data_IF_246669779503
#
_entry.id   IF_246669779503
#
_cell.length_a   1.000
_cell.length_b   1.000
_cell.length_c   1.000
_cell.angle_alpha   90.00
_cell.angle_beta   90.00
_cell.angle_gamma   90.00
#
_symmetry.space_group_name_H-M   'P 1'
#
loop_
_entity.id
_entity.type
_entity.pdbx_description
1 polymer ?
#
# COMPACT_ATOMS: atom_id res chain seq x y z
N UNK A 1 15.66 4.75 38.96
CA UNK A 1 14.62 5.05 38.34
C UNK A 1 14.82 5.45 36.90
N UNK A 2 16.32 5.69 36.27
CA UNK A 2 15.98 5.52 34.89
C UNK A 2 16.24 4.59 33.94
N UNK A 3 16.37 3.55 34.28
CA UNK A 3 16.19 1.95 33.49
C UNK A 3 14.68 1.90 33.59
N UNK A 4 13.72 1.93 34.12
CA UNK A 4 12.84 1.85 33.68
C UNK A 4 12.04 2.87 32.62
N UNK A 5 12.86 4.25 32.44
CA UNK A 5 12.30 4.81 31.79
C UNK A 5 13.04 4.30 30.23
N UNK A 6 14.29 4.24 30.19
CA UNK A 6 14.87 3.76 29.48
C UNK A 6 13.97 2.19 28.23
N UNK A 7 13.64 1.30 29.87
CA UNK A 7 12.93 0.18 28.93
C UNK A 7 11.81 0.64 28.42
N UNK A 8 10.77 1.29 29.08
CA UNK A 8 9.53 2.37 28.03
C UNK A 8 9.34 2.65 26.61
N UNK A 9 11.02 3.77 26.90
CA UNK A 9 11.27 4.38 25.79
C UNK A 9 11.35 3.14 24.42
N UNK A 10 12.59 2.00 24.68
CA UNK A 10 12.61 1.18 23.67
C UNK A 10 11.31 0.47 23.55
N UNK A 11 10.78 -0.17 24.57
CA UNK A 11 8.98 -0.52 23.93
C UNK A 11 8.31 -0.23 23.20
N UNK A 12 8.44 1.62 23.77
CA UNK A 12 7.34 2.06 22.87
C UNK A 12 7.99 2.63 21.13
N UNK A 13 8.97 2.99 21.51
CA UNK A 13 9.85 2.79 19.81
C UNK A 13 10.04 1.62 19.30
N UNK A 14 10.33 0.55 19.96
CA UNK A 14 9.83 -0.63 19.05
C UNK A 14 8.75 -1.52 18.50
N UNK A 15 7.85 -1.31 19.26
CA UNK A 15 6.21 -1.06 19.04
C UNK A 15 5.86 -0.55 17.96
N UNK A 16 6.22 0.94 18.21
CA UNK A 16 5.97 1.75 17.05
C UNK A 16 6.51 1.63 15.62
N UNK A 17 7.56 1.08 15.91
CA UNK A 17 8.25 0.79 14.83
C UNK A 17 7.72 -0.60 13.81
N UNK A 18 7.40 -1.66 14.71
CA UNK A 18 6.47 -3.03 14.48
C UNK A 18 5.53 -2.37 13.49
N UNK A 19 4.55 -1.51 14.13
CA UNK A 19 3.04 -1.06 13.96
C UNK A 19 3.59 -0.49 12.73
N UNK A 20 4.22 0.31 12.55
CA UNK A 20 4.47 0.82 11.34
C UNK A 20 5.06 0.04 9.68
N UNK A 21 5.91 -0.96 10.39
CA UNK A 21 6.26 -2.08 9.22
C UNK A 21 4.79 -3.07 8.75
N UNK A 22 4.16 -3.05 9.54
CA UNK A 22 3.03 -4.29 9.68
C UNK A 22 2.36 -3.58 8.77
N UNK A 23 1.93 -2.00 8.95
CA UNK A 23 1.47 -1.47 8.26
C UNK A 23 1.83 -1.06 6.88
N UNK A 24 2.67 -0.84 6.51
CA UNK A 24 3.42 -1.23 5.24
C UNK A 24 3.12 -2.33 4.43
N UNK A 25 3.64 -3.12 4.82
CA UNK A 25 3.17 -4.64 4.54
C UNK A 25 1.95 -4.61 3.97
N UNK A 26 0.91 -4.52 4.99
CA UNK A 26 -0.39 -4.91 4.68
C UNK A 26 -1.37 -3.59 3.61
N UNK A 27 -0.52 -2.69 3.50
CA UNK A 27 -0.84 -2.12 2.32
C UNK A 27 -0.24 -2.17 0.35
N UNK A 28 1.07 -2.75 1.31
CA UNK A 28 1.43 -3.18 -0.49
C UNK A 28 1.10 -4.73 -0.23
N UNK A 29 0.62 -5.69 0.16
CA UNK A 29 0.17 -6.37 0.24
C UNK A 29 -1.47 -6.73 -0.61
N UNK A 30 -1.90 -5.23 -0.07
CA UNK A 30 -3.22 -4.80 -0.32
C UNK A 30 -3.37 -4.43 -2.00
N UNK A 31 -2.37 -3.31 -2.25
CA UNK A 31 -1.53 -2.90 -3.52
C UNK A 31 -1.34 -4.17 -4.59
N UNK A 32 -0.92 -5.34 -4.11
CA UNK A 32 -0.59 -6.53 -5.27
C UNK A 32 -1.94 -7.54 -5.41
N UNK A 33 -2.38 -6.83 -4.26
CA UNK A 33 -3.85 -8.32 -5.01
C UNK A 33 -4.49 -7.54 -5.66
N UNK A 34 -5.18 -6.30 -5.70
CA UNK A 34 -5.68 -5.79 -6.52
C UNK A 34 -5.45 -6.11 -8.17
N UNK A 35 -6.33 -6.39 -8.56
CA UNK A 35 -6.23 -7.24 -9.85
C UNK A 35 -5.82 -6.03 -11.03
N UNK A 36 -5.52 -5.97 -12.08
CA UNK A 36 -4.46 -5.23 -13.09
C UNK A 36 -5.85 -4.63 -13.57
N UNK A 37 -6.61 -5.22 -14.13
CA UNK A 37 -7.80 -4.45 -14.79
C UNK A 37 -8.49 -3.71 -14.03
N UNK A 38 -8.21 -3.30 -12.57
CA UNK A 38 -8.78 -1.99 -11.58
C UNK A 38 -7.77 -1.32 -11.87
N UNK A 39 -6.61 -1.14 -11.78
CA UNK A 39 -5.44 -0.40 -12.28
C UNK A 39 -5.54 0.30 -13.22
N UNK A 40 -5.64 -0.22 -14.70
CA UNK A 40 -6.15 0.25 -15.74
C UNK A 40 -7.06 1.29 -15.39
N UNK A 41 -8.18 0.51 -15.26
CA UNK A 41 -9.52 1.32 -15.26
C UNK A 41 -9.69 2.30 -13.92
N UNK A 42 -8.66 2.38 -13.03
CA UNK A 42 -8.35 3.81 -12.13
C UNK A 42 -7.55 4.62 -12.93
N UNK A 43 -6.81 4.16 -13.76
CA UNK A 43 -5.51 5.44 -14.92
C UNK A 43 -4.51 5.29 -14.48
N UNK A 44 -3.86 4.10 -13.01
CA UNK A 44 -3.16 4.21 -12.48
C UNK A 44 -1.74 3.04 -13.12
N UNK A 45 -0.69 3.44 -12.48
CA UNK A 45 0.68 2.61 -13.14
C UNK A 45 0.73 1.63 -12.01
N UNK A 46 0.45 0.12 -11.83
CA UNK A 46 0.63 -0.86 -10.64
C UNK A 46 2.47 -0.74 -10.67
N UNK A 47 3.09 -1.33 -11.50
CA UNK A 47 4.16 -1.29 -11.11
C UNK A 47 4.46 -0.03 -9.95
N UNK A 48 4.76 0.79 -11.05
CA UNK A 48 5.09 2.24 -10.43
C UNK A 48 4.97 2.35 -9.51
N UNK A 49 3.68 2.32 -8.84
CA UNK A 49 2.93 2.39 -7.60
C UNK A 49 3.79 0.93 -6.25
N UNK A 50 4.00 -0.01 -6.52
CA UNK A 50 4.48 -0.91 -6.03
C UNK A 50 6.32 -0.47 -5.46
N UNK A 51 6.81 -0.56 -7.09
CA UNK A 51 7.96 -0.12 -7.14
C UNK A 51 8.68 1.30 -6.12
N UNK A 52 7.57 2.31 -5.96
CA UNK A 52 7.71 3.45 -5.07
C UNK A 52 7.44 2.94 -3.80
N UNK A 53 6.59 1.97 -3.47
CA UNK A 53 6.38 1.76 -2.17
C UNK A 53 7.84 0.98 -1.65
N UNK A 54 8.28 0.00 -2.32
CA UNK A 54 9.08 -0.56 -2.19
C UNK A 54 10.59 -0.19 -1.96
N UNK A 55 10.85 1.01 -3.10
CA UNK A 55 12.09 1.80 -2.70
C UNK A 55 12.25 2.75 -1.45
N UNK A 56 10.96 3.71 -1.57
CA UNK A 56 10.72 4.82 -0.43
C UNK A 56 10.19 4.16 0.83
N UNK A 57 9.92 3.03 1.05
CA UNK A 57 9.34 2.34 2.30
C UNK A 57 8.06 3.02 2.64
N UNK A 58 8.13 3.46 3.20
CA UNK A 58 6.45 3.90 4.50
C UNK A 58 6.27 5.12 3.49
N UNK A 59 7.07 6.10 2.88
CA UNK A 59 6.59 7.20 2.35
C UNK A 59 6.51 7.16 0.88
N UNK A 60 6.62 5.63 0.65
CA UNK A 60 5.76 5.53 -1.35
C UNK A 60 4.81 5.19 -0.46
N UNK A 61 3.88 4.09 0.51
CA UNK A 61 3.38 3.93 1.22
C UNK A 61 2.17 4.82 1.12
N UNK A 62 2.40 6.24 2.10
CA UNK A 62 1.95 7.11 2.43
C UNK A 62 0.90 7.60 0.68
N UNK A 63 2.18 7.74 -0.21
CA UNK A 63 1.71 8.38 -1.70
C UNK A 63 0.79 7.28 -2.20
N UNK A 64 0.77 6.03 -1.93
CA UNK A 64 0.05 4.78 -2.88
C UNK A 64 -1.48 5.00 -1.77
N UNK A 65 -1.26 5.40 -0.37
CA UNK A 65 -2.76 5.96 0.26
C UNK A 65 -3.40 7.11 0.30
N UNK A 66 -2.63 7.96 -0.67
CA UNK A 66 -3.22 8.91 -0.80
C UNK A 66 -3.76 9.51 -2.16
N UNK A 67 -2.71 8.69 -2.94
CA UNK A 67 -3.25 8.74 -4.69
C UNK A 67 -3.92 7.46 -5.30
N UNK A 68 -3.28 6.16 -5.36
CA UNK A 68 -3.69 5.07 -6.31
C UNK A 68 -5.17 4.38 -5.26
N UNK A 69 -4.53 4.45 -4.17
CA UNK A 69 -5.80 3.61 -3.08
C UNK A 69 -7.64 3.81 -3.18
N UNK A 70 -7.41 5.54 -3.03
CA UNK A 70 -8.89 5.96 -3.23
C UNK A 70 -9.17 5.03 -4.60
N UNK A 71 -8.59 5.65 -5.49
CA UNK A 71 -9.59 5.40 -6.95
C UNK A 71 -9.53 4.32 -7.21
N UNK A 72 -8.65 3.21 -6.85
CA UNK A 72 -9.02 1.61 -6.94
C UNK A 72 -10.52 1.27 -6.08
N UNK A 73 -9.95 1.91 -4.80
CA UNK A 73 -11.65 1.63 -4.18
C UNK A 73 -12.48 2.35 -5.01
N UNK A 74 -12.98 3.36 -5.28
CA UNK A 74 -13.45 4.04 -6.05
C UNK A 74 -14.26 3.24 -7.21
N UNK A 75 -13.37 2.39 -8.33
CA UNK A 75 -13.65 1.47 -8.99
C UNK A 75 -14.06 0.13 -8.67
N UNK A 76 -13.89 0.30 -8.18
CA UNK A 76 -13.86 -1.54 -7.00
C UNK A 76 -13.68 -2.68 -7.95
N UNK A 77 -13.84 -3.90 -7.55
CA UNK A 77 -13.67 -4.81 -7.96
C UNK A 77 -14.88 -5.58 -9.92
N UNK A 78 -13.84 -5.96 -10.71
CA UNK A 78 -14.64 -5.72 -12.16
C UNK A 78 -15.61 -7.07 -11.78
N UNK A 79 -16.67 -6.57 -12.57
CA UNK A 79 -17.94 -7.71 -12.56
C UNK A 79 -17.36 -9.06 -13.02
N UNK A 80 -18.05 -10.33 -12.65
CA UNK A 80 -17.52 -11.80 -12.90
C UNK A 80 -17.67 -11.94 -14.18
N UNK A 81 -17.04 -12.35 -14.41
CA UNK A 81 -16.75 -12.40 -16.17
C UNK A 81 -16.02 -11.53 -17.10
N UNK A 82 -15.63 -10.41 -16.30
CA UNK A 82 -15.17 -9.11 -17.04
C UNK A 82 -13.59 -9.95 -17.86
N UNK A 83 -13.96 -9.66 -19.49
CA UNK A 83 -12.96 -9.93 -20.48
C UNK A 83 -12.12 -8.63 -20.38
N UNK A 84 -10.72 -8.54 -19.71
CA UNK A 84 -10.09 -6.80 -20.37
C UNK A 84 -10.22 -6.52 -21.72
N UNK A 85 -10.18 -5.28 -21.94
CA UNK A 85 -10.28 -4.68 -22.84
C UNK A 85 -9.13 -4.94 -23.82
N UNK A 86 -8.97 -5.57 -25.16
CA UNK A 86 -7.83 -5.42 -25.86
C UNK A 86 -6.44 -4.54 -25.19
N UNK A 87 -5.41 -5.14 -24.87
CA UNK A 87 -4.02 -4.11 -24.88
C UNK A 87 -4.15 -3.19 -26.21
N UNK A 88 -4.24 -1.88 -25.69
CA UNK A 88 -3.71 -0.91 -26.70
C UNK A 88 -4.82 -0.01 -27.51
N UNK A 89 -5.40 0.71 -26.82
CA UNK A 89 -6.59 2.27 -27.26
C UNK A 89 -5.68 3.26 -26.56
#
# INVERSE_FOLDING_TARGET
MEAGILILLVLVLGLGFLALSVWWLVLLIEAVRFPDAQWDAAGQNKLLQIVLMLLLGIIGTVVYQFTARPELKRVGPPPVGYAPPPYGR
#
